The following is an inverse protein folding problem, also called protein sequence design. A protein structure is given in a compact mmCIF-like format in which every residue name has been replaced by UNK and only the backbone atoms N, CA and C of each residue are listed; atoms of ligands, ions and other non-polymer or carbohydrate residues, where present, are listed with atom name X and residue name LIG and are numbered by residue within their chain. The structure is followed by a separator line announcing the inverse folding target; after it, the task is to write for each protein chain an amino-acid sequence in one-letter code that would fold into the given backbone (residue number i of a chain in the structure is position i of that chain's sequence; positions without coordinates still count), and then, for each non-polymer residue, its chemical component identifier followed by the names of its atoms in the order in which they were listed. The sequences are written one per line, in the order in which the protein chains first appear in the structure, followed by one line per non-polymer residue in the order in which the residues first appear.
data_IF_362902007689
#
_entry.id   IF_362902007689
#
_cell.length_a   1.000
_cell.length_b   1.000
_cell.length_c   1.000
_cell.angle_alpha   90.00
_cell.angle_beta   90.00
_cell.angle_gamma   90.00
#
_symmetry.space_group_name_H-M   'P 1'
#
loop_
_entity.id
_entity.type
_entity.pdbx_description
1 polymer ?
#
# COMPACT_ATOMS: atom_id res chain seq x y z
N UNK A 1 -7.59 -33.25 -38.60
CA UNK A 1 -7.86 -33.03 -37.25
C UNK A 1 -8.10 -31.59 -36.44
N UNK A 2 -9.00 -31.09 -35.92
CA UNK A 2 -9.71 -29.62 -35.56
C UNK A 2 -8.70 -30.09 -34.13
N UNK A 3 -8.39 -28.34 -34.91
CA UNK A 3 -7.00 -27.66 -33.33
C UNK A 3 -8.44 -27.34 -32.52
N UNK A 4 -8.19 -27.90 -30.75
CA UNK A 4 -8.68 -27.12 -29.97
C UNK A 4 -8.48 -25.91 -29.75
N UNK A 5 -9.15 -25.07 -29.99
CA UNK A 5 -9.28 -23.77 -29.43
C UNK A 5 -9.10 -23.51 -28.17
N UNK A 6 -7.75 -23.01 -27.47
CA UNK A 6 -7.64 -22.80 -26.34
C UNK A 6 -8.04 -21.70 -26.12
N UNK A 7 -9.01 -21.58 -25.59
CA UNK A 7 -10.39 -20.62 -25.10
C UNK A 7 -9.06 -20.04 -23.38
N UNK A 8 -8.35 -18.94 -24.01
CA UNK A 8 -7.57 -18.64 -22.49
C UNK A 8 -8.94 -17.87 -21.81
N UNK A 9 -9.71 -18.75 -20.81
CA UNK A 9 -10.15 -18.44 -20.06
C UNK A 9 -9.48 -17.66 -19.03
N UNK A 10 -10.06 -16.34 -18.92
CA UNK A 10 -9.14 -15.64 -17.63
C UNK A 10 -9.34 -16.48 -16.64
N UNK A 11 -8.45 -16.70 -15.79
CA UNK A 11 -8.87 -17.32 -14.22
C UNK A 11 -8.80 -16.55 -13.79
N UNK A 12 -10.15 -16.75 -12.64
CA UNK A 12 -11.02 -15.41 -12.18
C UNK A 12 -10.31 -14.99 -11.17
N UNK A 13 -9.64 -13.80 -11.14
CA UNK A 13 -8.68 -13.02 -10.47
C UNK A 13 -9.12 -13.65 -9.03
N UNK A 14 -7.58 -14.15 -8.39
CA UNK A 14 -7.07 -14.38 -7.12
C UNK A 14 -7.39 -13.56 -5.95
N UNK A 15 -9.03 -13.88 -5.02
CA UNK A 15 -8.39 -12.67 -4.20
C UNK A 15 -7.82 -12.87 -2.60
N UNK A 16 -7.50 -11.98 -2.89
CA UNK A 16 -6.77 -12.05 -1.13
C UNK A 16 -7.67 -10.88 0.05
N UNK A 17 -7.23 -11.24 1.19
CA UNK A 17 -7.92 -11.01 2.33
C UNK A 17 -6.31 -10.01 2.39
N UNK A 18 -6.80 -8.86 3.19
CA UNK A 18 -5.34 -7.64 3.37
C UNK A 18 -6.35 -7.57 4.97
N UNK A 19 -4.85 -7.36 5.88
CA UNK A 19 -5.09 -7.49 6.97
C UNK A 19 -3.90 -5.93 7.32
N UNK A 20 -4.41 -4.79 8.21
CA UNK A 20 -2.84 -4.32 8.80
C UNK A 20 -3.71 -4.18 10.01
N UNK A 21 -2.41 -4.68 10.95
CA UNK A 21 -2.38 -4.56 12.00
C UNK A 21 -1.45 -2.99 12.29
N UNK A 22 -2.07 -2.15 13.16
CA UNK A 22 -1.34 -1.03 13.99
C UNK A 22 -0.66 -1.37 15.01
N UNK A 23 0.81 -1.30 14.83
CA UNK A 23 2.05 -1.62 15.89
C UNK A 23 1.26 -0.61 17.31
N UNK A 24 1.94 -1.30 18.24
CA UNK A 24 1.40 -0.68 20.17
C UNK A 24 0.09 -1.01 19.92
N UNK A 25 -0.86 -1.56 19.17
CA UNK A 25 -2.54 -1.51 19.83
C UNK A 25 -2.73 -2.87 19.10
N UNK A 26 -4.19 -2.97 19.74
CA UNK A 26 -4.90 -3.99 19.31
C UNK A 26 -5.85 -3.55 17.82
N UNK A 27 -5.71 -2.53 17.13
CA UNK A 27 -6.53 -1.91 16.21
C UNK A 27 -5.85 -3.08 15.08
N UNK A 28 -7.16 -3.50 14.56
CA UNK A 28 -6.99 -4.41 12.50
C UNK A 28 -7.91 -3.82 12.23
N UNK A 29 -7.51 -3.52 10.59
CA UNK A 29 -8.46 -3.05 9.59
C UNK A 29 -8.04 -4.23 8.59
N UNK A 30 -8.76 -4.41 8.04
CA UNK A 30 -9.39 -5.74 7.30
C UNK A 30 -10.22 -5.49 5.91
N UNK A 31 -9.42 -5.34 4.63
CA UNK A 31 -10.26 -5.43 3.45
C UNK A 31 -9.84 -6.70 2.31
N UNK A 32 -10.41 -6.67 1.41
CA UNK A 32 -10.29 -7.59 0.15
C UNK A 32 -9.91 -6.76 -1.02
N UNK A 33 -8.68 -7.52 -1.83
CA UNK A 33 -8.30 -7.15 -2.82
C UNK A 33 -7.75 -8.58 -4.01
N UNK A 34 -7.42 -8.06 -5.18
CA UNK A 34 -7.46 -8.52 -6.15
C UNK A 34 -6.26 -8.75 -6.63
N UNK A 35 -5.68 -10.12 -6.36
CA UNK A 35 -4.21 -10.21 -6.71
C UNK A 35 -3.97 -10.30 -8.29
N UNK A 36 -3.05 -8.95 -8.76
CA UNK A 36 -3.11 -8.65 -9.80
C UNK A 36 -1.16 -9.25 -10.48
N UNK A 37 -0.41 -9.34 -9.45
CA UNK A 37 0.66 -10.16 -9.50
C UNK A 37 1.56 -10.66 -8.47
N UNK A 38 2.36 -10.96 -8.60
CA UNK A 38 3.34 -11.35 -7.32
C UNK A 38 4.39 -12.28 -7.51
N UNK A 39 5.99 -11.96 -7.01
CA UNK A 39 6.80 -12.58 -6.57
C UNK A 39 7.26 -13.05 -5.57
N UNK A 40 8.16 -14.47 -5.09
CA UNK A 40 8.55 -14.23 -3.54
C UNK A 40 8.15 -13.26 -2.04
N UNK A 41 8.80 -12.02 -3.23
CA UNK A 41 9.24 -11.11 -1.91
C UNK A 41 7.95 -9.94 -1.96
N UNK A 42 7.23 -9.82 -3.43
CA UNK A 42 6.46 -9.03 -3.62
C UNK A 42 4.82 -9.26 -3.91
N UNK A 43 3.89 -8.61 -3.51
CA UNK A 43 2.16 -8.85 -3.99
C UNK A 43 1.83 -7.68 -4.33
N UNK A 44 1.41 -7.22 -6.06
CA UNK A 44 0.46 -6.34 -6.18
C UNK A 44 -0.86 -6.40 -6.12
N UNK A 45 -1.89 -5.60 -6.02
CA UNK A 45 -3.29 -5.59 -5.38
C UNK A 45 -4.12 -4.83 -6.23
N UNK A 46 -5.17 -5.10 -6.50
CA UNK A 46 -6.19 -3.83 -6.98
C UNK A 46 -7.60 -4.04 -5.73
N UNK A 47 -7.46 -2.85 -5.28
CA UNK A 47 -8.53 -2.59 -4.29
C UNK A 47 -9.57 -1.62 -4.55
N UNK A 48 -10.59 -1.39 -3.58
CA UNK A 48 -11.54 -0.11 -3.71
C UNK A 48 -11.09 0.51 -2.40
N UNK A 49 -11.31 1.69 -2.75
CA UNK A 49 -11.74 2.57 -1.05
C UNK A 49 -13.07 2.34 -0.40
N UNK A 50 -13.19 1.55 0.56
CA UNK A 50 -14.64 1.71 0.84
C UNK A 50 -14.76 2.30 2.41
N UNK A 51 -13.63 2.78 3.24
CA UNK A 51 -13.52 3.96 4.30
C UNK A 51 -14.27 5.36 4.38
N UNK A 52 -14.74 6.00 5.12
CA UNK A 52 -15.17 7.41 5.56
C UNK A 52 -13.94 8.10 4.43
N UNK A 53 -14.54 9.30 3.54
CA UNK A 53 -14.08 10.28 2.72
C UNK A 53 -13.13 10.93 4.49
N UNK A 54 -12.09 11.51 3.67
CA UNK A 54 -10.71 12.21 4.66
C UNK A 54 -9.83 12.66 3.94
N UNK A 55 -9.18 13.29 4.36
CA UNK A 55 -7.95 13.70 3.86
C UNK A 55 -7.01 13.03 4.10
N UNK A 56 -5.88 12.98 3.10
CA UNK A 56 -4.23 12.53 3.42
C UNK A 56 -3.70 13.75 2.67
N UNK A 57 -2.74 14.64 3.44
CA UNK A 57 -2.23 16.22 3.04
C UNK A 57 -3.53 16.33 2.71
N UNK A 58 -3.21 17.38 1.45
CA UNK A 58 -4.09 18.15 0.52
C UNK A 58 -5.26 17.34 -0.45
N UNK A 59 -5.13 15.63 -0.63
CA UNK A 59 -5.74 14.69 -1.29
C UNK A 59 -6.96 14.28 -0.66
N UNK A 60 -8.13 14.51 -1.29
CA UNK A 60 -9.03 13.82 -0.52
C UNK A 60 -9.00 12.74 -1.20
N UNK A 61 -9.52 11.55 -0.14
CA UNK A 61 -9.69 10.04 -0.05
C UNK A 61 -11.76 9.93 -0.22
N UNK A 62 -12.35 9.15 -0.83
CA UNK A 62 -13.45 8.84 -1.04
C UNK A 62 -13.63 7.68 -1.67
N UNK A 63 -14.96 7.17 -0.81
CA UNK A 63 -15.39 5.85 -1.43
C UNK A 63 -15.38 5.51 -2.59
N UNK A 64 -14.98 4.60 -3.25
CA UNK A 64 -14.92 3.91 -4.77
C UNK A 64 -13.44 4.56 -5.45
N UNK A 65 -12.60 5.14 -4.58
CA UNK A 65 -11.19 5.33 -5.59
C UNK A 65 -10.53 3.79 -5.36
N UNK A 66 -9.78 4.03 -6.27
CA UNK A 66 -9.06 2.65 -6.63
C UNK A 66 -7.76 2.47 -6.17
N UNK A 67 -7.61 1.52 -5.75
CA UNK A 67 -6.26 1.28 -4.70
C UNK A 67 -5.05 0.35 -5.36
N UNK A 68 -4.32 0.87 -6.28
CA UNK A 68 -2.92 -0.45 -6.53
C UNK A 68 -1.84 -0.62 -5.44
N UNK A 69 -2.19 -1.41 -4.82
CA UNK A 69 -1.45 -1.43 -3.12
C UNK A 69 0.00 -2.84 -3.78
N UNK A 70 0.91 -1.84 -3.12
CA UNK A 70 2.33 -3.12 -3.55
C UNK A 70 2.50 -3.13 -2.07
N UNK A 71 3.04 -4.60 -1.80
CA UNK A 71 3.15 -4.68 -0.53
C UNK A 71 5.01 -5.90 -0.50
N UNK A 72 5.38 -5.85 0.44
CA UNK A 72 6.51 -6.27 0.21
C UNK A 72 6.83 -7.12 1.18
N UNK A 73 8.12 -8.36 1.46
CA UNK A 73 8.35 -9.26 2.65
C UNK A 73 9.54 -8.31 2.90
N UNK A 74 10.81 -7.90 2.13
CA UNK A 74 11.90 -7.45 2.28
C UNK A 74 12.02 -5.85 1.82
N UNK A 75 10.95 -5.18 2.08
CA UNK A 75 10.90 -3.40 2.50
C UNK A 75 10.52 -2.96 3.82
N UNK A 76 10.70 -2.28 4.04
CA UNK A 76 9.93 -1.18 5.15
C UNK A 76 8.98 -0.22 5.31
N UNK A 77 8.28 -0.92 3.95
CA UNK A 77 6.82 0.04 3.59
C UNK A 77 6.81 -0.78 2.29
N UNK A 78 5.10 0.18 2.54
CA UNK A 78 3.85 -0.61 1.43
C UNK A 78 3.65 0.79 0.17
N UNK A 79 3.04 0.89 -0.47
CA UNK A 79 2.64 1.73 -1.29
C UNK A 79 1.32 1.75 -1.91
N UNK A 80 0.97 2.31 -1.97
CA UNK A 80 -1.10 3.05 -2.78
C UNK A 80 -0.50 3.50 -4.02
N UNK A 81 -1.08 3.28 -4.83
CA UNK A 81 -1.38 3.91 -6.07
C UNK A 81 -2.81 4.63 -6.09
N UNK A 82 -3.22 5.96 -5.61
CA UNK A 82 -4.45 5.97 -5.61
C UNK A 82 -5.25 6.66 -6.86
N UNK A 83 -5.74 5.82 -7.33
CA UNK A 83 -7.00 6.57 -8.50
C UNK A 83 -8.30 7.08 -8.22
N UNK A 84 -8.45 8.32 -8.81
CA UNK A 84 -9.77 9.14 -9.37
C UNK A 84 -11.10 8.00 -9.29
N UNK A 85 -11.53 7.36 -8.33
CA UNK A 85 -12.62 6.54 -8.82
C UNK A 85 -11.82 5.35 -9.83
N UNK A 86 -12.42 5.04 -10.85
CA UNK A 86 -11.98 4.37 -11.89
C UNK A 86 -11.23 5.02 -12.99
N UNK A 87 -11.13 6.07 -12.99
CA UNK A 87 -10.02 6.33 -13.71
C UNK A 87 -8.58 5.99 -13.80
N UNK A 88 -7.83 7.11 -15.26
CA UNK A 88 -6.57 6.43 -15.03
C UNK A 88 -5.97 7.59 -14.07
N UNK A 89 -6.85 8.84 -13.57
CA UNK A 89 -6.31 9.52 -13.07
C UNK A 89 -5.59 9.55 -11.56
N UNK A 90 -4.28 9.78 -11.44
CA UNK A 90 -3.41 9.68 -10.19
C UNK A 90 -3.64 10.69 -9.29
N UNK A 91 -4.64 10.34 -8.11
CA UNK A 91 -4.47 11.72 -6.93
C UNK A 91 -2.88 11.51 -6.25
N UNK A 92 -2.55 10.64 -5.59
CA UNK A 92 -1.22 10.03 -5.49
C UNK A 92 -0.15 9.00 -5.62
N UNK A 93 0.70 9.34 -4.55
CA UNK A 93 1.36 7.79 -4.25
C UNK A 93 1.07 8.29 -2.54
N UNK A 94 0.78 7.09 -2.14
CA UNK A 94 0.61 6.92 -0.59
C UNK A 94 1.59 5.43 0.22
N UNK A 95 2.83 5.99 0.40
CA UNK A 95 3.66 4.79 0.95
C UNK A 95 3.08 4.82 2.71
N UNK A 96 3.08 3.77 3.31
CA UNK A 96 3.21 3.47 4.52
C UNK A 96 4.06 3.02 5.18
N UNK A 97 5.16 3.70 6.05
CA UNK A 97 5.69 3.18 6.67
C UNK A 97 5.68 1.83 7.33
N UNK A 98 6.08 0.63 7.54
CA UNK A 98 5.36 -0.69 7.89
C UNK A 98 6.68 -1.52 8.24
N UNK A 99 6.26 -2.63 8.97
CA UNK A 99 6.95 -3.99 8.90
C UNK A 99 6.91 -4.84 7.92
N UNK A 100 7.63 -5.08 6.92
CA UNK A 100 7.80 -6.15 6.22
C UNK A 100 6.65 -7.29 6.22
N UNK A 101 5.79 -7.20 5.39
CA UNK A 101 4.85 -8.10 5.30
C UNK A 101 5.09 -9.28 5.30
N UNK A 102 4.07 -10.06 5.54
CA UNK A 102 3.91 -11.47 5.63
C UNK A 102 3.04 -11.87 4.81
N UNK A 103 3.15 -12.74 3.39
CA UNK A 103 1.95 -13.40 2.58
C UNK A 103 2.14 -15.23 3.17
N UNK A 104 0.64 -15.24 2.89
CA UNK A 104 -0.26 -16.58 2.90
C UNK A 104 -0.90 -16.45 1.41
N UNK A 105 -1.36 -17.95 1.50
CA UNK A 105 -1.81 -18.46 -0.11
C UNK A 105 -3.44 -17.58 -0.14
N UNK A 106 -3.92 -17.23 1.11
CA UNK A 106 -5.59 -16.33 1.00
C UNK A 106 -5.15 -14.72 1.32
N UNK A 107 -4.05 -14.25 2.13
CA UNK A 107 -4.16 -13.39 2.73
C UNK A 107 -2.41 -12.64 2.62
N UNK A 108 -2.37 -11.09 2.51
CA UNK A 108 -1.27 -10.33 3.15
C UNK A 108 -1.67 -9.67 4.38
N UNK A 109 -0.58 -10.10 5.77
CA UNK A 109 -0.57 -9.47 6.24
C UNK A 109 0.77 -8.40 7.31
N UNK A 110 0.04 -7.52 7.29
CA UNK A 110 1.40 -6.30 7.66
C UNK A 110 0.92 -5.33 8.81
N UNK A 111 2.38 -4.79 9.38
CA UNK A 111 2.21 -3.96 10.75
C UNK A 111 2.59 -2.26 10.55
N UNK A 112 1.68 -1.87 10.24
CA UNK A 112 2.00 -0.33 10.41
C UNK A 112 2.62 0.86 11.75
N UNK A 113 3.56 1.60 11.19
CA UNK A 113 4.40 2.19 12.25
C UNK A 113 3.61 3.84 12.50
N UNK A 114 3.19 4.23 11.41
CA UNK A 114 2.33 4.88 11.86
C UNK A 114 3.21 6.17 11.26
N UNK A 115 3.81 6.41 10.54
CA UNK A 115 4.56 7.25 9.65
C UNK A 115 4.66 7.05 8.00
N UNK A 116 3.87 7.98 7.48
CA UNK A 116 3.76 7.76 5.99
C UNK A 116 4.12 9.18 5.19
N UNK A 117 4.58 8.84 4.19
CA UNK A 117 5.12 9.54 3.20
C UNK A 117 4.14 9.62 1.33
N UNK A 118 3.73 10.67 1.62
CA UNK A 118 2.50 11.28 0.59
C UNK A 118 3.07 11.79 -0.66
N UNK A 119 2.99 11.39 -2.30
CA UNK A 119 3.64 11.55 -3.30
C UNK A 119 2.71 12.39 -3.69
N UNK A 120 2.91 13.33 -4.54
CA UNK A 120 1.30 14.25 -5.19
C UNK A 120 1.86 13.68 -6.28
N UNK A 121 1.02 14.24 -8.07
CA UNK A 121 1.25 14.14 -9.32
C UNK A 121 2.31 14.91 -9.49
N UNK A 122 2.94 16.00 -8.90
CA UNK A 122 3.67 17.25 -9.33
C UNK A 122 5.08 16.69 -9.02
N UNK A 123 5.06 15.74 -7.85
CA UNK A 123 6.56 15.20 -7.57
C UNK A 123 6.64 15.25 -6.00
N UNK A 124 6.00 16.04 -5.54
CA UNK A 124 6.26 17.15 -4.33
C UNK A 124 5.99 15.97 -3.26
N UNK A 125 6.98 15.95 -2.23
CA UNK A 125 6.75 14.82 -0.92
C UNK A 125 6.02 15.32 0.18
N UNK A 126 5.46 14.87 1.16
CA UNK A 126 4.70 15.38 2.40
C UNK A 126 4.85 14.13 3.20
N UNK A 127 5.70 14.61 4.57
CA UNK A 127 5.47 13.32 5.52
C UNK A 127 4.09 14.01 6.43
N UNK A 128 3.63 12.97 6.77
CA UNK A 128 2.43 12.71 7.76
C UNK A 128 2.42 12.01 8.73
N UNK A 129 1.59 12.21 9.87
CA UNK A 129 1.21 11.61 11.00
C UNK A 129 2.55 11.26 12.17
N UNK A 130 3.27 12.28 12.10
CA UNK A 130 4.72 12.77 12.70
C UNK A 130 4.29 12.02 14.30
N UNK A 131 3.26 12.97 14.71
CA UNK A 131 2.82 13.16 16.04
C UNK A 131 2.52 11.88 16.61
N UNK A 132 1.81 10.97 15.27
CA UNK A 132 1.42 9.22 16.23
C UNK A 132 2.58 8.95 16.12
N UNK A 133 3.37 8.88 14.95
CA UNK A 133 5.04 8.29 14.97
C UNK A 133 5.79 8.58 16.56
N UNK A 134 5.94 9.54 16.84
CA UNK A 134 6.54 10.11 18.52
C UNK A 134 5.84 9.53 19.36
N UNK A 135 4.49 9.26 19.16
CA UNK A 135 4.10 8.42 20.54
C UNK A 135 4.03 6.90 20.08
N UNK A 136 4.40 6.29 19.43
CA UNK A 136 4.80 4.59 19.30
C UNK A 136 5.54 4.32 19.99
N UNK A 137 5.09 3.21 20.41
CA UNK A 137 6.20 2.44 21.58
C UNK A 137 6.94 1.27 21.16
N UNK A 138 8.02 2.02 19.99
CA UNK A 138 8.86 0.96 19.42
C UNK A 138 9.99 1.88 20.14
N UNK A 139 10.78 0.22 19.96
CA UNK A 139 12.54 0.02 19.42
C UNK A 139 13.08 1.29 18.93
N UNK A 140 14.20 1.57 19.69
CA UNK A 140 15.00 2.71 19.00
C UNK A 140 15.68 2.53 17.41
N UNK A 141 16.02 0.91 17.18
CA UNK A 141 16.17 0.25 15.99
C UNK A 141 15.11 0.17 15.12
N UNK A 142 14.12 -0.13 15.39
CA UNK A 142 13.09 0.25 14.55
C UNK A 142 12.73 1.59 14.02
N UNK A 143 12.59 2.61 14.66
CA UNK A 143 12.52 3.95 14.63
C UNK A 143 13.68 4.40 13.87
N UNK A 144 15.13 3.74 14.21
CA UNK A 144 15.98 4.08 13.05
C UNK A 144 15.93 3.85 11.58
N UNK A 145 15.16 2.35 11.46
CA UNK A 145 15.08 1.95 10.28
C UNK A 145 13.60 2.68 9.58
N UNK A 146 12.62 2.98 10.15
CA UNK A 146 11.31 3.69 9.71
C UNK A 146 12.42 5.12 9.35
N UNK A 147 13.31 6.00 9.76
CA UNK A 147 14.03 6.98 9.62
C UNK A 147 14.70 7.01 8.34
N UNK A 148 15.54 5.73 7.95
CA UNK A 148 16.27 5.66 7.02
C UNK A 148 15.46 5.16 5.86
N UNK A 149 14.35 4.43 5.91
CA UNK A 149 13.31 4.08 4.66
C UNK A 149 12.76 5.81 4.43
N UNK A 150 12.28 6.23 5.28
CA UNK A 150 11.77 7.78 4.52
C UNK A 150 13.06 8.36 4.20
N UNK A 151 14.46 8.18 4.35
CA UNK A 151 15.39 8.77 3.35
C UNK A 151 15.29 8.81 2.12
N UNK A 152 15.65 7.14 2.05
CA UNK A 152 15.57 6.45 0.97
C UNK A 152 14.76 6.95 0.32
N UNK A 153 13.60 7.43 0.53
CA UNK A 153 12.48 7.16 -0.51
C UNK A 153 12.43 8.43 -1.05
N UNK A 154 12.72 9.49 0.13
CA UNK A 154 12.74 10.78 -0.09
C UNK A 154 13.65 10.73 -1.30
N UNK A 155 14.97 10.92 -1.32
CA UNK A 155 16.11 10.70 -2.13
C UNK A 155 15.88 10.03 -3.74
N UNK A 156 14.52 9.21 -3.62
CA UNK A 156 14.47 8.74 -4.97
C UNK A 156 13.51 9.26 -5.85
N UNK A 157 14.06 9.14 -7.14
CA UNK A 157 12.82 9.69 -8.22
C UNK A 157 11.76 8.37 -8.09
N UNK A 158 10.27 8.89 -7.35
CA UNK A 158 9.36 8.35 -7.69
C UNK A 158 8.28 8.63 -8.97
N UNK A 159 8.81 9.22 -9.69
CA UNK A 159 7.92 9.85 -10.86
C UNK A 159 7.35 8.96 -11.69
N UNK A 160 8.19 7.98 -11.53
CA UNK A 160 7.85 6.80 -12.66
C UNK A 160 7.22 5.82 -11.94
N UNK A 161 6.52 6.00 -10.89
CA UNK A 161 5.18 5.32 -10.79
C UNK A 161 3.73 6.04 -10.61
N UNK A 162 3.87 7.53 -11.65
CA UNK A 162 3.01 8.48 -11.30
C UNK A 162 2.33 7.99 -12.75
#
# INVERSE_FOLDING_TARGET
MPQKLNLHIPNPARQLKIIKHHAGSEKIYTWSGQLLSGTPNSRRVNACFNGNPGYAGKVLLEPGDRFVESYFTDCWYNFFQIYAGQSNLIKCLYFNISRPAVFYDDRIEWEDLSLDLLVYPDGLKQLLDLDEFALLNIDEKTRQICWQTISDLANTDLTCLL
#
